data_IF_405078562758
#
_entry.id   IF_405078562758
#
_cell.length_a   1.000
_cell.length_b   1.000
_cell.length_c   1.000
_cell.angle_alpha   90.00
_cell.angle_beta   90.00
_cell.angle_gamma   90.00
#
_symmetry.space_group_name_H-M   'P 1'
#
loop_
_entity.id
_entity.type
_entity.pdbx_description
1 polymer ?
#
# COMPACT_ATOMS: atom_id res chain seq x y z
N UNK A 1 -4.94 -28.48 -15.40
CA UNK A 1 -5.75 -27.13 -14.62
C UNK A 1 -5.69 -27.26 -13.29
N UNK A 2 -4.20 -26.61 -12.68
CA UNK A 2 -4.15 -26.17 -11.55
C UNK A 2 -5.08 -25.30 -10.91
N UNK A 3 -5.43 -25.85 -10.08
CA UNK A 3 -6.59 -24.71 -8.97
C UNK A 3 -5.46 -23.35 -8.64
N UNK A 4 -5.57 -21.91 -8.67
CA UNK A 4 -5.35 -20.96 -7.98
C UNK A 4 -5.46 -21.06 -7.02
N UNK A 5 -4.78 -22.11 -5.74
CA UNK A 5 -4.82 -22.35 -4.25
C UNK A 5 -3.91 -21.53 -3.83
N UNK A 6 -4.71 -20.27 -3.33
CA UNK A 6 -3.77 -19.15 -2.06
C UNK A 6 -1.86 -18.62 -3.20
N UNK A 7 -2.35 -18.44 -3.97
CA UNK A 7 -0.62 -17.63 -4.05
C UNK A 7 -1.29 -16.00 -3.43
N UNK A 8 -0.33 -16.14 -1.94
CA UNK A 8 -0.41 -14.91 -1.14
C UNK A 8 0.62 -13.88 -1.85
N UNK A 9 -0.57 -13.39 -3.12
CA UNK A 9 0.71 -12.04 -3.31
C UNK A 9 0.43 -10.88 -2.64
N UNK A 10 1.45 -9.97 -2.88
CA UNK A 10 1.78 -8.96 -1.94
C UNK A 10 1.98 -7.84 -3.19
N UNK A 11 1.18 -6.07 -3.50
CA UNK A 11 1.76 -5.80 -4.66
C UNK A 11 2.34 -4.18 -3.97
N UNK A 12 3.30 -3.96 -3.99
CA UNK A 12 4.03 -2.38 -3.87
C UNK A 12 3.36 -1.61 -4.62
N UNK A 13 2.98 -0.21 -4.41
CA UNK A 13 3.35 0.65 -5.39
C UNK A 13 3.90 2.10 -4.66
N UNK A 14 4.84 2.59 -5.78
CA UNK A 14 5.48 3.55 -5.80
C UNK A 14 5.29 5.06 -6.64
N UNK A 15 4.59 5.77 -6.28
CA UNK A 15 4.43 7.32 -7.07
C UNK A 15 4.96 8.37 -6.47
N UNK A 16 6.20 8.22 -6.82
CA UNK A 16 7.71 9.33 -7.09
C UNK A 16 7.08 10.48 -8.23
N UNK A 17 7.98 11.60 -7.64
CA UNK A 17 8.57 12.23 -8.57
C UNK A 17 9.55 12.00 -10.33
N UNK A 18 10.62 11.28 -9.46
CA UNK A 18 10.90 10.68 -10.91
C UNK A 18 10.55 9.61 -11.59
N UNK A 19 9.86 8.36 -10.86
CA UNK A 19 9.40 7.22 -11.14
C UNK A 19 8.08 6.89 -10.69
N UNK A 20 7.50 6.24 -11.27
CA UNK A 20 6.49 5.33 -10.48
C UNK A 20 6.50 3.94 -11.15
N UNK A 21 6.51 3.17 -9.95
CA UNK A 21 7.25 1.74 -9.67
C UNK A 21 5.92 0.83 -9.09
N UNK A 22 5.59 -0.56 -9.82
CA UNK A 22 5.26 -1.31 -9.20
C UNK A 22 5.80 -2.78 -9.44
N UNK A 23 5.72 -3.22 -8.19
CA UNK A 23 6.41 -4.96 -7.56
C UNK A 23 5.19 -6.07 -7.32
N UNK A 24 5.52 -7.15 -7.81
CA UNK A 24 4.42 -8.04 -7.34
C UNK A 24 5.56 -9.32 -6.64
N UNK A 25 5.24 -9.51 -5.64
CA UNK A 25 5.73 -10.09 -4.92
C UNK A 25 4.73 -11.64 -4.05
N UNK A 26 5.35 -13.07 -4.45
CA UNK A 26 4.76 -14.10 -3.79
C UNK A 26 5.73 -14.03 -2.76
N UNK A 27 4.58 -14.46 -1.26
CA UNK A 27 5.28 -14.76 -0.06
C UNK A 27 5.12 -16.46 -0.37
N UNK A 28 6.41 -16.81 0.51
CA UNK A 28 6.71 -18.35 0.38
C UNK A 28 6.07 -18.36 1.28
N UNK A 29 6.39 -19.84 2.05
CA UNK A 29 5.83 -20.55 3.26
C UNK A 29 6.50 -20.30 4.51
N UNK A 30 8.36 -19.70 4.30
CA UNK A 30 8.90 -19.52 5.23
C UNK A 30 8.93 -18.02 5.03
N UNK A 31 7.66 -17.43 5.10
CA UNK A 31 7.68 -15.87 4.68
C UNK A 31 9.04 -15.30 4.14
N UNK A 32 9.88 -15.55 3.65
CA UNK A 32 10.29 -14.99 2.41
C UNK A 32 9.02 -14.27 1.48
N UNK A 33 9.80 -13.06 0.69
CA UNK A 33 8.49 -12.55 -0.67
C UNK A 33 9.67 -13.05 -1.59
N UNK A 34 9.07 -13.48 -2.92
CA UNK A 34 10.16 -13.79 -4.31
C UNK A 34 9.23 -12.68 -4.85
N UNK A 35 10.36 -11.69 -5.91
CA UNK A 35 9.65 -11.00 -6.74
C UNK A 35 9.59 -11.60 -8.24
N UNK A 36 8.25 -11.73 -8.61
CA UNK A 36 7.72 -12.10 -9.58
C UNK A 36 7.37 -11.31 -10.70
N UNK A 37 6.78 -10.09 -10.08
CA UNK A 37 7.05 -9.17 -11.40
C UNK A 37 7.49 -7.59 -11.12
N UNK A 38 7.53 -6.82 -12.31
CA UNK A 38 7.99 -5.10 -12.23
C UNK A 38 7.55 -4.31 -12.95
N UNK A 39 7.39 -3.45 -12.72
CA UNK A 39 7.18 -2.53 -13.62
C UNK A 39 6.99 -1.23 -13.45
N UNK A 40 7.23 -0.27 -14.23
CA UNK A 40 7.93 1.22 -14.05
C UNK A 40 7.48 2.17 -15.11
N UNK A 41 7.26 3.67 -15.26
CA UNK A 41 7.19 4.37 -15.62
C UNK A 41 8.31 6.13 -15.41
N UNK A 42 8.79 6.20 -15.78
CA UNK A 42 9.30 8.02 -16.22
C UNK A 42 8.14 8.75 -15.60
N UNK A 43 7.98 9.34 -14.55
CA UNK A 43 6.93 9.82 -14.15
C UNK A 43 6.89 11.28 -14.47
N UNK A 44 5.51 11.80 -15.02
CA UNK A 44 5.44 13.14 -15.57
C UNK A 44 4.07 13.50 -15.16
N UNK A 45 4.10 14.71 -14.35
CA UNK A 45 2.64 15.63 -13.36
C UNK A 45 3.35 15.14 -11.95
N UNK A 46 3.95 14.54 -11.89
CA UNK A 46 4.74 14.55 -9.89
C UNK A 46 5.68 16.01 -9.84
N UNK A 47 5.55 16.88 -8.77
CA UNK A 47 6.53 17.64 -8.70
C UNK A 47 6.49 18.14 -7.08
N UNK A 48 7.65 17.98 -6.39
CA UNK A 48 7.77 18.36 -4.85
C UNK A 48 7.00 17.49 -3.86
N UNK A 49 6.34 16.24 -4.61
CA UNK A 49 5.25 15.24 -3.71
C UNK A 49 3.57 15.83 -3.80
N UNK A 50 3.98 16.83 -4.79
CA UNK A 50 2.61 17.22 -5.00
C UNK A 50 2.27 16.70 -6.67
N UNK A 51 0.44 16.56 -7.58
CA UNK A 51 0.58 16.01 -8.32
C UNK A 51 -0.13 17.36 -9.22
N UNK A 52 0.77 17.46 -10.01
CA UNK A 52 0.29 18.71 -11.31
C UNK A 52 0.11 18.17 -12.08
N UNK A 53 -0.13 17.30 -12.72
CA UNK A 53 -0.94 16.69 -13.65
C UNK A 53 -1.54 15.11 -13.64
N UNK A 54 -2.78 15.00 -13.04
CA UNK A 54 -3.36 13.88 -12.59
C UNK A 54 -3.65 12.99 -14.02
N UNK A 55 -3.70 13.53 -15.11
CA UNK A 55 -3.48 12.72 -16.33
C UNK A 55 -2.17 11.38 -16.84
N UNK A 56 -1.49 12.31 -16.70
CA UNK A 56 0.03 11.63 -17.11
C UNK A 56 0.45 10.89 -15.88
N UNK A 57 0.17 11.30 -14.62
CA UNK A 57 0.12 10.24 -13.10
C UNK A 57 -1.00 8.97 -13.76
N UNK A 58 -2.09 9.26 -13.99
CA UNK A 58 -3.12 8.27 -14.23
C UNK A 58 -2.28 6.97 -15.40
N UNK A 59 -1.96 7.79 -16.28
CA UNK A 59 -1.27 6.84 -17.47
C UNK A 59 0.13 6.44 -16.74
N UNK A 60 1.17 6.95 -16.11
CA UNK A 60 2.30 6.13 -15.56
C UNK A 60 2.07 5.21 -14.57
N UNK A 61 0.92 5.38 -14.16
CA UNK A 61 0.70 4.20 -13.11
C UNK A 61 0.19 2.93 -13.53
N UNK A 62 -0.91 3.54 -14.66
CA UNK A 62 -1.76 2.36 -15.30
C UNK A 62 -0.23 1.56 -16.15
N UNK A 63 0.35 1.99 -16.77
CA UNK A 63 1.65 1.81 -17.41
C UNK A 63 2.69 0.42 -16.70
N UNK A 64 2.84 1.07 -15.25
CA UNK A 64 3.69 0.49 -14.38
C UNK A 64 2.85 -0.78 -13.85
N UNK A 65 1.30 -0.91 -13.36
CA UNK A 65 0.70 -1.70 -13.11
C UNK A 65 0.53 -2.76 -14.17
N UNK A 66 0.39 -2.47 -15.48
CA UNK A 66 0.14 -3.43 -16.79
C UNK A 66 1.54 -4.15 -16.90
N UNK A 67 2.45 -3.83 -17.09
CA UNK A 67 3.92 -4.28 -16.85
C UNK A 67 4.23 -5.29 -15.81
N UNK A 68 4.14 -4.91 -14.48
CA UNK A 68 3.96 -5.84 -13.72
C UNK A 68 2.92 -6.94 -13.78
N UNK A 69 1.99 -6.85 -14.14
CA UNK A 69 0.81 -7.98 -14.12
C UNK A 69 1.18 -8.33 -15.29
N UNK A 70 1.78 -8.15 -16.77
CA UNK A 70 2.20 -8.81 -17.72
C UNK A 70 3.15 -9.95 -17.00
N UNK A 71 4.37 -9.16 -16.36
CA UNK A 71 5.56 -9.96 -15.42
C UNK A 71 5.07 -10.87 -15.27
N UNK A 72 4.15 -11.30 -13.98
CA UNK A 72 4.04 -11.96 -12.73
C UNK A 72 2.70 -12.57 -13.22
N UNK A 73 2.13 -12.92 -14.28
CA UNK A 73 1.30 -13.53 -14.97
C UNK A 73 -0.11 -13.71 -14.20
N UNK A 74 -0.56 -12.45 -13.39
CA UNK A 74 -1.18 -11.65 -12.70
C UNK A 74 -2.11 -11.08 -12.85
N UNK A 75 -3.53 -11.08 -12.24
CA UNK A 75 -4.50 -9.96 -11.93
C UNK A 75 -4.39 -9.07 -10.65
N UNK A 76 -3.62 -7.78 -10.80
CA UNK A 76 -3.54 -6.66 -9.61
C UNK A 76 -4.76 -5.96 -9.20
N UNK A 77 -5.92 -6.65 -8.01
CA UNK A 77 -6.58 -5.91 -7.54
C UNK A 77 -6.48 -4.73 -6.33
N UNK A 78 -5.80 -4.96 -5.32
CA UNK A 78 -4.94 -4.18 -4.62
C UNK A 78 -3.69 -3.73 -4.49
N UNK A 79 -2.73 -2.99 -3.95
CA UNK A 79 -2.01 -2.05 -3.49
C UNK A 79 -1.76 -1.76 -2.32
N UNK A 80 -0.58 -1.96 -1.81
CA UNK A 80 0.18 -1.35 -0.32
C UNK A 80 0.74 0.18 -1.53
N UNK A 81 0.24 1.33 -1.50
CA UNK A 81 1.06 2.23 -1.78
C UNK A 81 1.63 3.08 -0.58
N UNK A 82 3.08 3.77 -1.18
CA UNK A 82 3.77 4.10 -0.29
C UNK A 82 3.13 5.76 -0.61
N UNK A 83 3.70 6.29 0.57
CA UNK A 83 3.69 7.40 0.72
C UNK A 83 4.57 8.21 0.94
N UNK A 84 4.84 9.28 0.84
CA UNK A 84 5.94 10.26 0.83
C UNK A 84 5.80 11.67 0.41
N UNK A 85 6.61 12.36 1.89
CA UNK A 85 6.54 13.87 1.57
C UNK A 85 6.93 14.54 3.16
N UNK A 86 7.18 16.23 2.69
CA UNK A 86 7.29 16.63 3.76
C UNK A 86 5.66 17.39 4.63
N UNK A 87 4.62 17.33 3.79
CA UNK A 87 3.38 17.29 3.81
C UNK A 87 2.51 16.38 5.02
N UNK A 88 3.29 15.26 5.09
CA UNK A 88 3.17 14.05 6.13
C UNK A 88 3.06 14.96 7.70
N UNK A 89 2.54 14.77 8.50
CA UNK A 89 1.96 14.98 9.80
C UNK A 89 1.53 13.44 10.77
N UNK A 90 2.39 13.63 11.26
CA UNK A 90 1.90 11.99 12.86
C UNK A 90 2.07 12.97 14.15
N UNK A 91 1.37 12.75 15.15
CA UNK A 91 0.86 13.19 16.12
C UNK A 91 0.68 12.17 16.95
N UNK A 92 1.52 11.65 18.35
CA UNK A 92 0.92 10.57 19.11
C UNK A 92 -0.14 11.22 19.90
N UNK A 93 -1.13 10.24 20.05
CA UNK A 93 -2.63 9.91 20.70
C UNK A 93 -2.80 9.00 21.81
N UNK A 94 -2.94 9.71 22.68
CA UNK A 94 -3.71 8.64 23.93
C UNK A 94 -5.23 8.02 23.91
N UNK A 95 -5.39 7.14 23.41
CA UNK A 95 -6.88 6.77 23.22
C UNK A 95 -7.50 6.38 24.72
N UNK A 96 -8.50 6.11 24.60
CA UNK A 96 -9.64 5.55 25.49
C UNK A 96 -11.00 5.19 24.72
N UNK A 97 -11.35 4.20 25.27
CA UNK A 97 -12.68 2.91 24.81
C UNK A 97 -13.33 2.55 26.33
N UNK A 98 -14.60 3.25 26.62
CA UNK A 98 -15.40 1.80 27.48
C UNK A 98 -14.86 0.82 26.57
N UNK A 99 -14.95 -0.23 28.06
CA UNK A 99 -14.99 -1.56 28.02
C UNK A 99 -16.55 -1.64 28.59
N UNK A 100 -17.21 -2.95 27.64
CA UNK A 100 -18.33 -3.26 28.30
C UNK A 100 -18.42 -4.55 28.82
N UNK A 101 -17.59 -5.86 28.49
CA UNK A 101 -17.62 -6.87 28.88
C UNK A 101 -16.40 -7.01 29.77
N UNK A 102 -16.20 -7.82 30.67
CA UNK A 102 -15.07 -8.31 31.80
C UNK A 102 -13.68 -8.45 30.95
N UNK A 103 -14.09 -8.80 29.94
CA UNK A 103 -12.09 -9.03 29.09
C UNK A 103 -11.84 -7.93 28.03
N UNK A 104 -10.71 -7.47 27.63
CA UNK A 104 -10.66 -6.91 26.60
C UNK A 104 -10.27 -7.47 25.42
N UNK A 105 -11.14 -7.40 24.20
CA UNK A 105 -11.31 -7.86 22.99
C UNK A 105 -10.55 -7.51 22.16
N UNK A 106 -10.35 -7.72 21.11
CA UNK A 106 -9.59 -6.94 19.69
C UNK A 106 -10.37 -6.00 19.09
N UNK A 107 -12.00 -6.51 19.21
CA UNK A 107 -12.44 -5.21 19.00
C UNK A 107 -12.65 -3.32 19.75
N UNK A 108 -12.14 -4.08 21.14
CA UNK A 108 -11.48 -2.77 21.71
C UNK A 108 -10.61 -2.47 21.19
N UNK A 109 -9.58 -2.90 20.92
CA UNK A 109 -8.35 -2.35 20.48
C UNK A 109 -8.44 -1.61 19.01
N UNK A 110 -9.68 -2.22 17.91
CA UNK A 110 -10.06 -1.47 16.87
C UNK A 110 -10.59 -0.10 17.04
N UNK A 111 -11.75 -0.51 18.17
CA UNK A 111 -12.49 1.03 18.50
C UNK A 111 -11.47 1.68 18.57
N UNK A 112 -10.49 1.60 19.90
CA UNK A 112 -9.81 2.98 20.63
C UNK A 112 -8.59 3.12 19.23
N UNK A 113 -8.55 2.83 18.18
CA UNK A 113 -7.89 2.89 17.25
C UNK A 113 -8.23 3.76 15.85
N UNK A 114 -9.60 3.13 15.56
CA UNK A 114 -10.18 3.91 14.70
C UNK A 114 -11.29 5.22 15.18
N UNK A 115 -11.57 5.09 16.50
CA UNK A 115 -12.32 6.56 17.03
C UNK A 115 -11.79 8.14 16.87
N UNK A 116 -10.02 7.57 17.02
CA UNK A 116 -9.19 8.36 17.31
C UNK A 116 -8.60 9.07 16.48
N UNK A 117 -8.19 8.13 14.87
CA UNK A 117 -7.44 8.68 13.95
C UNK A 117 -8.10 7.84 12.89
N UNK A 118 -8.39 8.91 12.19
CA UNK A 118 -8.66 8.26 10.68
C UNK A 118 -7.78 8.49 9.62
N UNK A 119 -6.46 8.93 10.21
CA UNK A 119 -5.27 8.78 9.55
C UNK A 119 -4.15 7.43 9.88
N UNK A 120 -4.30 7.04 11.03
CA UNK A 120 -4.16 5.37 11.26
C UNK A 120 -4.28 4.29 10.34
N UNK A 121 -4.98 4.26 9.66
CA UNK A 121 -5.30 3.02 8.65
C UNK A 121 -4.61 3.24 7.43
N UNK A 122 -4.34 4.49 6.99
CA UNK A 122 -4.01 4.75 5.71
C UNK A 122 -1.90 4.84 5.52
N UNK A 123 -1.92 4.59 6.87
CA UNK A 123 -0.24 5.61 7.41
C UNK A 123 0.52 4.03 7.95
N UNK A 124 0.00 3.34 8.29
CA UNK A 124 0.63 1.99 9.10
C UNK A 124 1.34 0.91 7.69
N UNK A 125 1.06 1.46 6.41
CA UNK A 125 1.76 1.05 5.81
C UNK A 125 3.26 1.94 5.35
N UNK A 126 3.27 3.34 5.36
CA UNK A 126 4.38 3.90 5.17
C UNK A 126 5.00 4.81 6.20
N UNK A 127 4.32 4.11 7.61
CA UNK A 127 5.49 4.58 8.47
C UNK A 127 6.19 3.77 9.71
N UNK A 128 6.23 2.66 9.05
CA UNK A 128 6.63 1.87 10.39
C UNK A 128 7.75 1.55 9.93
N UNK A 129 8.82 2.24 8.61
CA UNK A 129 10.37 2.07 8.30
C UNK A 129 10.97 3.06 9.03
#
# INVERSE_FOLDING_TARGET
>A
MIKATDRKLVVGLEIGTAKVAALVGEVLPDGMVNIIGVGSCPSRGMDKGGVNDLESVVKCVQRAIDQAELMADCQISSVYLALSGKHISCQNEIGMVPISEEEVTQEDVENVCIRRSPCAYAMSIACCM
#
